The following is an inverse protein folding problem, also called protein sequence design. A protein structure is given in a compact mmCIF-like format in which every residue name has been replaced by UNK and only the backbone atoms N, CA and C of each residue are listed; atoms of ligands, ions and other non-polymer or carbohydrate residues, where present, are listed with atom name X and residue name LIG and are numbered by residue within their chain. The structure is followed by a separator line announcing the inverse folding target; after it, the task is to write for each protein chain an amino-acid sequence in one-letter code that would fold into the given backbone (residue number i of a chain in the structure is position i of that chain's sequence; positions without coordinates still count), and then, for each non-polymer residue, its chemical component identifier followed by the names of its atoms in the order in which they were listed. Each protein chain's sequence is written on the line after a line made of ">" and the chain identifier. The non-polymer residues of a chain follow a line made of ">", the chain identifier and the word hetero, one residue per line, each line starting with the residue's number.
data_IF_273022391687
#
_entry.id   IF_273022391687
#
_cell.length_a   1.000
_cell.length_b   1.000
_cell.length_c   1.000
_cell.angle_alpha   90.00
_cell.angle_beta   90.00
_cell.angle_gamma   90.00
#
_symmetry.space_group_name_H-M   'P 1'
#
loop_
_entity.id
_entity.type
_entity.pdbx_description
1 polymer ?
#
# COMPACT_ATOMS: atom_id res chain seq x y z
N UNK A 1 2.82 -10.65 -0.25
CA UNK A 1 1.53 -10.22 0.62
C UNK A 1 1.76 -9.58 1.71
N UNK A 2 0.77 -8.55 2.16
CA UNK A 2 1.32 -8.00 2.72
C UNK A 2 -0.51 -7.67 4.02
N UNK A 3 -0.60 -7.97 5.19
CA UNK A 3 -2.17 -8.08 6.03
C UNK A 3 -2.03 -6.76 7.27
N UNK A 4 -3.12 -6.02 6.88
CA UNK A 4 -3.48 -5.38 8.25
C UNK A 4 -4.65 -5.49 9.06
N UNK A 5 -4.82 -5.22 10.32
CA UNK A 5 -5.76 -5.27 10.91
C UNK A 5 -6.14 -3.49 11.55
N UNK A 6 -7.01 -3.05 11.11
CA UNK A 6 -7.11 -1.25 10.91
C UNK A 6 -8.88 -1.31 11.46
N UNK A 7 -8.86 -0.96 12.54
CA UNK A 7 -10.51 -0.64 13.18
C UNK A 7 -11.12 -1.70 13.32
N UNK A 8 -10.72 -2.80 13.32
CA UNK A 8 -11.57 -4.15 13.48
C UNK A 8 -11.65 -4.84 12.05
N UNK A 9 -11.04 -4.27 10.79
CA UNK A 9 -11.42 -4.95 9.49
C UNK A 9 -9.93 -5.34 9.14
N UNK A 10 -9.66 -6.42 8.32
CA UNK A 10 -9.02 -7.17 7.83
C UNK A 10 -8.60 -6.30 6.25
N UNK A 11 -7.70 -6.06 5.92
CA UNK A 11 -7.24 -5.44 4.79
C UNK A 11 -6.04 -6.52 4.45
N UNK A 12 -5.77 -6.99 3.20
CA UNK A 12 -4.77 -8.28 2.49
C UNK A 12 -4.54 -7.19 1.51
N UNK A 13 -3.24 -7.46 0.83
CA UNK A 13 -2.79 -6.68 -0.13
C UNK A 13 -1.80 -7.97 -1.02
N UNK A 14 -2.61 -8.26 -2.02
CA UNK A 14 -1.60 -9.30 -3.04
C UNK A 14 -1.47 -8.89 -4.20
N UNK A 15 -0.27 -9.23 -4.52
CA UNK A 15 0.75 -8.50 -5.91
C UNK A 15 0.98 -9.77 -6.63
N UNK A 16 0.17 -9.42 -7.88
CA UNK A 16 0.48 -10.14 -8.68
C UNK A 16 1.34 -9.51 -9.69
N UNK A 17 2.25 -10.49 -10.45
CA UNK A 17 3.09 -10.29 -11.83
C UNK A 17 2.51 -10.42 -13.10
N UNK A 18 2.47 -9.09 -13.67
CA UNK A 18 1.59 -9.57 -15.53
C UNK A 18 2.60 -10.40 -15.94
N UNK A 19 1.98 -11.49 -16.70
CA UNK A 19 2.97 -12.38 -17.30
C UNK A 19 3.32 -11.56 -18.83
N UNK A 20 3.06 -10.65 -18.92
CA UNK A 20 3.21 -9.79 -20.31
C UNK A 20 4.62 -8.85 -20.26
N UNK A 21 5.07 -8.58 -19.04
CA UNK A 21 6.01 -8.03 -18.49
C UNK A 21 6.44 -8.51 -17.03
N UNK A 22 8.42 -8.36 -17.24
CA UNK A 22 9.10 -8.49 -15.86
C UNK A 22 8.74 -7.73 -14.63
N UNK A 23 8.37 -6.16 -15.13
CA UNK A 23 8.43 -5.36 -14.37
C UNK A 23 6.89 -4.43 -13.97
N UNK A 24 6.09 -5.74 -14.70
CA UNK A 24 4.95 -5.07 -14.34
C UNK A 24 3.53 -5.50 -13.33
N UNK A 25 3.25 -5.11 -12.08
CA UNK A 25 2.58 -5.59 -11.22
C UNK A 25 1.14 -5.08 -11.34
N UNK A 26 0.14 -6.15 -10.77
CA UNK A 26 -1.01 -5.32 -10.13
C UNK A 26 -0.93 -6.06 -8.95
N UNK A 27 -1.62 -5.03 -7.91
CA UNK A 27 -2.21 -4.97 -6.18
C UNK A 27 -3.41 -5.24 -6.48
N UNK A 28 -4.08 -6.08 -5.94
CA UNK A 28 -5.97 -6.11 -5.65
C UNK A 28 -5.09 -5.76 -4.08
N UNK A 29 -6.29 -5.02 -3.17
CA UNK A 29 -6.14 -4.94 -1.96
C UNK A 29 -7.72 -5.45 -1.46
N UNK A 30 -7.69 -6.41 -0.95
CA UNK A 30 -8.90 -7.34 -0.08
C UNK A 30 -9.26 -6.36 1.35
N UNK A 31 -10.41 -6.11 1.47
CA UNK A 31 -10.94 -5.30 2.62
C UNK A 31 -12.17 -6.22 3.11
N UNK A 32 -12.24 -6.73 4.71
CA UNK A 32 -12.69 -7.80 5.28
C UNK A 32 -13.70 -7.52 6.36
N UNK A 33 -14.35 -6.80 6.34
CA UNK A 33 -16.08 -5.92 7.07
C UNK A 33 -16.43 -7.01 8.41
N UNK A 34 -15.78 -7.58 9.43
CA UNK A 34 -16.35 -8.81 10.19
C UNK A 34 -18.05 -8.57 10.72
N UNK A 35 -18.43 -7.32 10.67
CA UNK A 35 -19.84 -6.30 11.22
C UNK A 35 -20.41 -6.91 10.31
N UNK A 36 -20.58 -7.26 8.98
CA UNK A 36 -21.66 -7.57 8.02
C UNK A 36 -20.61 -9.02 6.86
N UNK A 37 -19.49 -9.49 7.22
CA UNK A 37 -18.87 -10.52 6.59
C UNK A 37 -18.76 -10.18 5.24
N UNK A 38 -18.63 -9.07 5.06
CA UNK A 38 -18.57 -8.48 3.53
C UNK A 38 -17.11 -8.44 3.27
N UNK A 39 -16.61 -8.87 2.00
CA UNK A 39 -15.47 -8.65 1.08
C UNK A 39 -16.29 -7.77 -0.26
N UNK A 40 -14.78 -6.86 0.32
CA UNK A 40 -14.54 -5.89 -1.21
C UNK A 40 -13.29 -6.09 -1.65
N UNK A 41 -13.10 -6.08 -2.95
CA UNK A 41 -11.76 -6.06 -3.77
C UNK A 41 -12.02 -4.48 -4.29
N UNK A 42 -10.20 -4.06 -4.40
CA UNK A 42 -9.75 -2.92 -5.41
C UNK A 42 -8.99 -3.39 -6.06
N UNK A 43 -8.68 -3.46 -7.21
CA UNK A 43 -7.66 -3.47 -8.04
C UNK A 43 -7.31 -2.05 -8.37
N UNK A 44 -5.37 -2.50 -8.02
CA UNK A 44 -4.55 -1.83 -8.49
C UNK A 44 -3.76 -2.04 -9.70
N UNK A 45 -3.61 -1.24 -11.22
CA UNK A 45 -3.09 -2.21 -11.96
C UNK A 45 -2.19 -1.11 -12.51
N UNK A 46 -1.04 -1.76 -13.87
CA UNK A 46 -0.01 -1.36 -14.05
C UNK A 46 0.98 -0.72 -13.43
N UNK A 47 1.37 -0.96 -12.20
CA UNK A 47 2.67 -0.93 -11.35
C UNK A 47 3.74 -1.21 -11.91
N UNK A 48 4.51 -0.12 -11.79
CA UNK A 48 5.88 -0.54 -12.59
C UNK A 48 6.50 -0.77 -11.22
N UNK A 49 7.32 -1.88 -11.63
CA UNK A 49 9.02 -2.24 -10.62
C UNK A 49 9.98 -1.09 -10.46
N UNK A 50 10.28 -0.20 -9.55
CA UNK A 50 11.61 0.11 -10.38
C UNK A 50 12.77 -0.15 -8.68
N UNK A 51 13.85 -0.19 -8.85
CA UNK A 51 14.76 -1.13 -7.79
C UNK A 51 14.46 -1.85 -6.55
N UNK A 52 13.97 -2.34 -7.18
CA UNK A 52 12.84 -4.06 -6.63
C UNK A 52 12.24 -3.59 -5.87
N UNK A 53 11.66 -2.42 -5.84
CA UNK A 53 10.40 -1.87 -4.93
C UNK A 53 9.06 -1.84 -6.12
N UNK A 54 8.02 -2.44 -5.59
CA UNK A 54 6.49 -2.36 -6.38
C UNK A 54 5.91 -1.34 -5.72
N UNK A 55 6.03 -1.26 -4.37
CA UNK A 55 5.03 0.47 -4.22
C UNK A 55 5.63 0.40 -2.79
N UNK A 56 4.85 1.61 -1.82
CA UNK A 56 5.31 1.85 -0.42
C UNK A 56 3.76 1.92 0.44
N UNK A 57 3.94 1.73 1.31
CA UNK A 57 2.32 1.47 1.89
C UNK A 57 2.85 2.02 3.60
N UNK A 58 1.84 2.68 3.93
CA UNK A 58 2.12 3.41 5.20
C UNK A 58 0.74 3.83 5.74
N UNK A 59 0.88 3.62 7.08
CA UNK A 59 -0.70 4.01 7.64
C UNK A 59 -0.28 5.47 8.43
N UNK A 60 -1.43 6.23 8.34
CA UNK A 60 -0.83 7.63 8.84
C UNK A 60 -1.50 7.60 9.99
N UNK A 61 -1.44 9.22 10.69
CA UNK A 61 -2.07 9.13 11.90
C UNK A 61 -3.31 9.00 12.38
N UNK A 62 -4.26 9.20 11.51
CA UNK A 62 -5.79 8.72 11.01
C UNK A 62 -6.15 7.27 10.57
N UNK A 63 -5.25 6.46 10.96
CA UNK A 63 -5.08 4.74 10.50
C UNK A 63 -5.91 4.78 9.15
N UNK A 64 -5.54 5.82 8.18
CA UNK A 64 -5.83 5.69 6.44
C UNK A 64 -4.58 4.91 6.19
N UNK A 65 -4.37 4.10 4.60
CA UNK A 65 -3.52 3.12 3.88
C UNK A 65 -3.54 4.39 3.36
N UNK A 66 -2.08 4.96 3.55
CA UNK A 66 -1.47 5.86 1.98
C UNK A 66 -0.45 4.45 0.90
N UNK A 67 -0.57 4.60 -0.23
CA UNK A 67 -0.17 3.39 -1.24
C UNK A 67 0.26 4.40 -2.39
N UNK A 68 1.43 4.52 -2.37
CA UNK A 68 2.21 4.87 -3.41
C UNK A 68 2.87 3.79 -4.18
N UNK A 69 3.18 4.54 -5.66
CA UNK A 69 3.49 3.68 -6.68
C UNK A 69 3.76 4.41 -8.25
N UNK A 70 4.88 3.83 -8.32
CA UNK A 70 5.15 4.28 -9.60
C UNK A 70 4.07 3.63 -11.19
N UNK A 71 3.08 4.43 -11.64
CA UNK A 71 2.31 3.69 -12.86
C UNK A 71 3.04 3.58 -13.74
N UNK A 72 2.97 2.60 -14.63
CA UNK A 72 3.27 2.40 -16.17
C UNK A 72 1.91 3.00 -16.96
N UNK A 73 2.17 4.35 -17.54
CA UNK A 73 1.40 5.05 -19.08
C UNK A 73 1.74 4.31 -20.54
N UNK A 74 1.12 3.31 -20.93
CA UNK A 74 1.10 2.74 -22.14
C UNK A 74 1.66 3.64 -22.97
N UNK A 75 0.74 4.54 -22.97
CA UNK A 75 0.22 5.70 -23.92
C UNK A 75 1.92 6.62 -24.12
N UNK A 76 2.59 7.16 -23.14
CA UNK A 76 3.81 7.31 -22.93
C UNK A 76 5.12 6.62 -22.88
N UNK A 77 4.74 5.49 -22.58
CA UNK A 77 5.99 4.59 -22.34
C UNK A 77 6.69 4.93 -20.92
N UNK A 78 6.03 5.71 -20.14
CA UNK A 78 6.65 6.48 -18.71
C UNK A 78 5.91 5.72 -17.99
N UNK A 79 7.08 6.15 -16.33
CA UNK A 79 6.35 5.67 -15.52
C UNK A 79 5.89 7.23 -14.88
N UNK A 80 5.29 6.94 -13.67
CA UNK A 80 4.05 8.44 -12.70
C UNK A 80 4.15 7.74 -11.62
N UNK A 81 4.87 8.45 -10.56
CA UNK A 81 4.68 8.30 -9.15
C UNK A 81 3.25 8.51 -8.73
N UNK A 82 2.24 7.87 -8.70
CA UNK A 82 0.78 7.77 -8.34
C UNK A 82 1.10 7.62 -6.48
N UNK A 83 -0.04 8.39 -5.84
CA UNK A 83 -0.44 7.83 -4.06
C UNK A 83 -2.05 8.33 -4.56
N UNK A 84 -2.53 7.22 -3.93
CA UNK A 84 -3.69 6.80 -3.29
C UNK A 84 -4.19 6.26 -1.74
N UNK A 85 -4.90 7.36 -1.29
CA UNK A 85 -5.74 6.85 0.39
C UNK A 85 -7.22 6.30 0.24
N UNK A 86 -6.69 4.88 0.90
CA UNK A 86 -7.54 3.69 1.51
C UNK A 86 -8.19 4.91 2.52
N UNK A 87 -9.34 5.49 2.86
CA UNK A 87 -10.16 6.04 3.92
C UNK A 87 -10.80 4.97 4.54
N UNK A 88 -10.15 4.41 6.11
CA UNK A 88 -10.64 3.81 6.97
C UNK A 88 -12.00 3.91 7.74
N UNK A 89 -12.37 5.41 7.40
CA UNK A 89 -13.96 5.78 7.74
C UNK A 89 -15.15 5.23 7.14
N UNK A 90 -14.60 5.21 5.74
CA UNK A 90 -15.68 5.22 5.15
C UNK A 90 -15.26 3.66 3.91
N UNK A 91 -14.30 2.70 4.24
CA UNK A 91 -13.80 1.96 3.57
C UNK A 91 -13.98 1.94 2.22
N UNK A 92 -13.08 3.09 1.39
CA UNK A 92 -12.99 3.51 0.30
C UNK A 92 -11.52 3.99 -0.14
N UNK A 93 -10.97 3.48 -1.67
CA UNK A 93 -10.33 4.70 -1.72
C UNK A 93 -10.02 5.55 -2.51
N UNK A 94 -9.90 6.69 -2.16
CA UNK A 94 -9.61 8.13 -2.90
C UNK A 94 -8.19 8.68 -3.41
N UNK A 95 -8.78 8.54 -5.02
CA UNK A 95 -7.55 8.93 -5.77
C UNK A 95 -7.18 10.64 -5.05
N UNK A 96 -5.75 10.82 -5.05
CA UNK A 96 -5.37 12.08 -4.49
C UNK A 96 -4.71 13.05 -5.33
N UNK A 97 -6.12 13.40 -6.56
CA UNK A 97 -5.93 14.26 -7.85
C UNK A 97 -5.64 15.57 -7.42
N UNK A 98 -5.26 15.94 -5.92
CA UNK A 98 -4.44 17.37 -5.66
C UNK A 98 -3.43 17.14 -5.16
N UNK A 99 -2.18 15.77 -5.51
CA UNK A 99 -0.71 16.74 -4.93
C UNK A 99 0.34 16.98 -6.57
N UNK A 100 -0.28 18.45 -6.83
CA UNK A 100 0.94 18.78 -7.33
C UNK A 100 1.78 19.52 -6.32
N UNK A 101 2.84 18.39 -6.05
CA UNK A 101 4.05 18.70 -5.58
C UNK A 101 5.09 19.34 -6.38
N UNK A 102 4.77 20.81 -7.08
CA UNK A 102 6.08 21.67 -7.31
C UNK A 102 7.62 20.81 -6.11
N UNK A 103 8.21 20.29 -6.38
CA UNK A 103 9.57 19.88 -5.82
C UNK A 103 10.24 20.64 -6.63
N UNK A 104 10.57 22.02 -6.42
CA UNK A 104 11.68 22.91 -6.41
C UNK A 104 12.35 22.15 -5.14
N UNK A 105 13.29 21.60 -5.59
CA UNK A 105 14.43 20.95 -4.77
C UNK A 105 15.40 21.81 -4.45
N UNK A 106 14.79 22.80 -3.31
CA UNK A 106 16.04 23.80 -2.65
C UNK A 106 16.22 23.13 -1.31
N UNK A 107 17.58 22.81 -1.48
CA UNK A 107 18.48 21.79 -0.32
C UNK A 107 18.69 23.04 0.59
N UNK A 108 18.01 22.46 1.98
CA UNK A 108 18.92 22.23 2.98
C UNK A 108 18.02 22.63 4.14
N UNK A 109 18.00 21.36 5.15
CA UNK A 109 18.30 21.57 6.35
C UNK A 109 17.93 20.45 7.35
N UNK A 110 19.04 20.26 8.33
CA UNK A 110 19.41 18.97 8.88
C UNK A 110 18.15 19.09 10.04
N UNK A 111 17.28 17.80 10.43
CA UNK A 111 16.52 17.61 11.28
C UNK A 111 15.82 15.75 11.34
N UNK A 112 17.12 14.72 11.94
CA UNK A 112 16.53 13.43 11.84
C UNK A 112 16.01 13.60 13.49
N UNK A 113 14.86 13.47 13.22
CA UNK A 113 13.61 13.19 13.83
C UNK A 113 13.85 11.32 13.39
N UNK A 114 14.31 10.31 13.91
CA UNK A 114 14.50 8.81 14.24
C UNK A 114 13.21 8.26 15.12
N UNK A 115 12.06 8.48 14.67
CA UNK A 115 10.83 7.83 15.17
C UNK A 115 10.98 6.57 15.07
N UNK A 116 11.69 5.87 16.12
CA UNK A 116 11.89 4.07 16.25
C UNK A 116 9.95 3.35 15.95
N UNK A 117 9.59 3.42 14.61
CA UNK A 117 8.90 2.89 14.47
C UNK A 117 8.84 1.14 14.38
N UNK A 118 8.76 0.78 15.26
CA UNK A 118 9.22 -0.70 15.84
C UNK A 118 7.61 -1.24 15.58
N UNK A 119 7.25 -1.89 14.15
CA UNK A 119 5.58 -2.19 13.74
C UNK A 119 6.16 -3.61 13.67
N UNK A 120 6.60 -4.57 14.51
CA UNK A 120 6.84 -5.93 14.19
C UNK A 120 5.55 -6.59 14.96
N UNK A 121 5.00 -5.74 15.80
CA UNK A 121 3.48 -6.78 16.53
C UNK A 121 2.70 -6.11 15.36
N UNK A 122 2.14 -5.92 14.49
CA UNK A 122 1.70 -5.23 13.34
C UNK A 122 1.58 -6.32 12.15
N UNK A 123 2.80 -7.19 12.28
CA UNK A 123 3.02 -7.65 11.20
C UNK A 123 2.57 -9.26 11.14
N UNK A 124 1.24 -9.61 10.71
CA UNK A 124 0.61 -11.04 11.31
C UNK A 124 1.29 -11.86 10.64
N UNK A 125 2.29 -11.99 9.73
CA UNK A 125 3.09 -12.99 8.94
C UNK A 125 4.22 -13.61 10.22
N UNK A 126 4.67 -12.39 10.62
CA UNK A 126 6.08 -13.12 11.67
C UNK A 126 5.12 -13.29 13.12
N UNK A 127 4.37 -12.66 13.37
CA UNK A 127 3.50 -13.67 14.55
C UNK A 127 2.20 -14.66 13.99
N UNK A 128 2.41 -15.33 13.30
CA UNK A 128 1.44 -16.34 13.11
C UNK A 128 2.50 -17.36 12.64
N UNK A 129 4.10 -17.33 12.18
CA UNK A 129 4.74 -18.61 12.21
C UNK A 129 5.37 -18.95 13.56
N UNK A 130 4.67 -18.34 14.77
CA UNK A 130 4.86 -18.95 16.44
C UNK A 130 3.36 -19.71 16.63
N UNK A 131 2.19 -19.73 15.80
CA UNK A 131 1.05 -20.90 16.04
C UNK A 131 1.93 -22.07 15.21
N UNK A 132 2.22 -22.67 16.55
CA UNK A 132 2.02 -24.40 16.64
C UNK A 132 0.62 -24.92 15.97
N UNK A 133 0.29 -25.46 15.31
CA UNK A 133 -0.40 -25.97 14.73
C UNK A 133 -0.87 -27.37 15.36
N UNK A 134 -1.67 -27.35 16.52
CA UNK A 134 -1.71 -28.56 16.97
C UNK A 134 -2.66 -29.76 16.41
N UNK A 135 -2.29 -30.54 15.51
CA UNK A 135 -2.71 -31.97 14.78
C UNK A 135 -3.20 -32.62 15.71
#
# INVERSE_FOLDING_TARGET
>A
MRLYIIKGILNIFVVEKYSISDNLYKVSHFNFSPLNYKVSKYPINNIYKEDEHIYKLNIDETSNIVFEYNKFNPSTRGTLSESIVFDTSCNKWILNNNFSRSANLDTSNNETYELSINSIEHDIFENCYSIKYKF
#
